data_IF_525427863600
#
_entry.id   IF_525427863600
#
_cell.length_a   1.000
_cell.length_b   1.000
_cell.length_c   1.000
_cell.angle_alpha   90.00
_cell.angle_beta   90.00
_cell.angle_gamma   90.00
#
_symmetry.space_group_name_H-M   'P 1'
#
loop_
_entity.id
_entity.type
_entity.pdbx_description
1 polymer ?
#
# COMPACT_ATOMS: atom_id res chain seq x y z
N UNK A 1 10.57 6.30 17.05
CA UNK A 1 10.96 7.10 16.18
C UNK A 1 11.66 8.46 16.31
N UNK A 2 13.19 8.62 16.85
CA UNK A 2 13.34 9.85 16.89
C UNK A 2 13.33 11.06 15.73
N UNK A 3 13.10 12.02 16.30
CA UNK A 3 12.67 13.61 15.22
C UNK A 3 13.82 13.44 14.34
N UNK A 4 14.65 13.34 14.42
CA UNK A 4 15.78 13.33 13.63
C UNK A 4 15.39 12.07 12.48
N UNK A 5 15.54 11.00 12.75
CA UNK A 5 15.02 10.09 11.77
C UNK A 5 13.70 10.60 10.71
N UNK A 6 12.86 11.08 11.35
CA UNK A 6 11.71 11.65 10.40
C UNK A 6 12.15 12.41 9.23
N UNK A 7 12.71 13.42 10.02
CA UNK A 7 13.51 14.52 8.74
C UNK A 7 14.17 13.98 7.93
N UNK A 8 15.04 12.89 8.02
CA UNK A 8 15.53 11.59 7.04
C UNK A 8 15.17 11.43 6.38
N UNK A 9 14.18 10.61 6.38
CA UNK A 9 13.18 9.51 5.48
C UNK A 9 12.38 10.30 4.82
N UNK A 10 11.76 11.69 5.50
CA UNK A 10 10.39 11.90 4.81
C UNK A 10 11.01 12.60 3.45
N UNK A 11 12.34 13.33 3.17
CA UNK A 11 12.40 13.94 1.52
C UNK A 11 12.60 11.76 0.81
N UNK A 12 13.29 11.22 1.49
CA UNK A 12 12.75 9.86 0.58
C UNK A 12 11.78 8.71 0.39
N UNK A 13 11.07 9.21 0.98
CA UNK A 13 9.45 8.96 0.89
C UNK A 13 8.73 9.63 0.04
N UNK A 14 9.06 10.90 0.55
CA UNK A 14 8.11 12.11 -0.22
C UNK A 14 8.53 11.99 -2.09
N UNK A 15 10.06 11.80 -2.15
CA UNK A 15 10.69 11.61 -3.63
C UNK A 15 10.02 10.68 -4.16
N UNK A 16 10.31 9.09 -3.81
CA UNK A 16 9.77 8.08 -3.96
C UNK A 16 8.71 8.24 -4.33
N UNK A 17 7.97 8.62 -3.73
CA UNK A 17 6.13 8.22 -3.50
C UNK A 17 5.64 9.18 -5.19
N UNK A 18 6.57 10.34 -5.12
CA UNK A 18 6.49 11.18 -6.36
C UNK A 18 6.73 10.38 -7.58
N UNK A 19 7.87 9.34 -7.72
CA UNK A 19 8.60 9.00 -8.94
C UNK A 19 7.34 7.71 -8.98
N UNK A 20 7.18 7.39 -8.02
CA UNK A 20 5.87 6.15 -8.21
C UNK A 20 4.41 6.91 -8.70
N UNK A 21 3.86 7.92 -8.51
CA UNK A 21 2.88 8.93 -9.12
C UNK A 21 2.48 9.60 -10.22
N UNK A 22 4.08 9.40 -10.65
CA UNK A 22 4.32 10.08 -12.41
C UNK A 22 4.18 8.63 -12.97
N UNK A 23 4.90 7.71 -12.64
CA UNK A 23 4.70 6.21 -13.40
C UNK A 23 3.37 5.64 -13.06
N UNK A 24 2.74 6.11 -12.47
CA UNK A 24 1.45 5.49 -12.13
C UNK A 24 0.43 5.14 -13.61
N UNK A 25 0.79 6.35 -14.20
CA UNK A 25 -0.31 6.02 -15.55
C UNK A 25 -0.15 4.93 -16.53
N UNK A 26 1.16 5.26 -16.81
CA UNK A 26 2.02 3.79 -17.43
C UNK A 26 1.54 2.12 -16.78
N UNK A 27 1.71 2.46 -15.66
CA UNK A 27 1.55 1.49 -14.98
C UNK A 27 0.11 0.81 -15.49
N UNK A 28 -1.13 1.49 -15.63
CA UNK A 28 -2.48 1.19 -15.32
C UNK A 28 -2.31 0.69 -17.14
N UNK A 29 -1.46 0.75 -18.28
CA UNK A 29 -1.69 0.36 -19.60
C UNK A 29 -0.97 -1.40 -19.34
N UNK A 30 -0.31 -1.64 -18.39
CA UNK A 30 -0.61 -3.32 -18.00
C UNK A 30 -1.36 -3.85 -17.91
N UNK A 31 -2.58 -3.42 -17.89
CA UNK A 31 -3.90 -3.57 -17.65
C UNK A 31 -4.56 -4.32 -18.84
N UNK A 32 -3.92 -3.83 -19.98
CA UNK A 32 -4.48 -4.38 -21.35
C UNK A 32 -3.69 -5.53 -22.11
N UNK A 33 -2.83 -5.91 -21.30
CA UNK A 33 -1.43 -7.05 -21.53
C UNK A 33 -0.60 -6.63 -21.54
N UNK A 34 0.57 -7.65 -21.62
CA UNK A 34 2.30 -7.18 -22.21
C UNK A 34 2.27 -7.37 -23.88
N UNK A 35 1.53 -7.41 -25.08
CA UNK A 35 1.39 -7.26 -26.03
C UNK A 35 0.67 -6.09 -26.62
N UNK A 36 -0.08 -5.68 -26.02
CA UNK A 36 -0.56 -4.25 -26.46
C UNK A 36 0.29 -3.13 -26.08
N UNK A 37 0.80 -3.68 -24.40
CA UNK A 37 1.95 -2.56 -24.14
C UNK A 37 3.57 -2.42 -25.19
N UNK A 38 3.50 -3.67 -25.41
CA UNK A 38 4.86 -4.00 -26.82
C UNK A 38 4.08 -3.37 -28.31
N UNK A 39 3.15 -3.29 -28.39
CA UNK A 39 2.79 -2.48 -29.55
C UNK A 39 2.72 -0.96 -29.19
N UNK A 40 2.45 -0.80 -28.16
CA UNK A 40 2.77 0.90 -27.87
C UNK A 40 4.45 1.21 -28.06
N UNK A 41 5.27 0.14 -28.07
CA UNK A 41 6.34 0.72 -28.16
C UNK A 41 7.01 0.91 -26.64
N UNK A 42 6.20 0.10 -26.15
CA UNK A 42 6.56 0.28 -24.43
C UNK A 42 6.86 -1.20 -24.00
N UNK A 43 8.26 -1.47 -22.95
CA UNK A 43 8.60 -2.55 -22.72
C UNK A 43 7.54 -2.35 -21.23
N UNK A 44 7.20 -3.76 -20.78
CA UNK A 44 6.06 -4.23 -19.84
C UNK A 44 7.17 -4.85 -18.77
N UNK A 45 7.85 -5.17 -19.28
CA UNK A 45 9.32 -5.90 -18.20
C UNK A 45 9.73 -4.67 -17.48
N UNK A 46 10.42 -3.85 -18.60
CA UNK A 46 10.94 -2.35 -17.65
C UNK A 46 10.00 -1.86 -17.06
N UNK A 47 8.63 -1.52 -17.16
CA UNK A 47 7.78 -1.03 -16.29
C UNK A 47 7.32 -1.44 -15.14
N UNK A 48 7.29 -3.10 -14.71
CA UNK A 48 7.31 -4.23 -13.80
C UNK A 48 8.99 -3.57 -12.97
N UNK A 49 9.98 -3.83 -13.43
CA UNK A 49 11.02 -3.63 -12.91
C UNK A 49 11.34 -2.10 -12.13
N UNK A 50 10.97 -0.58 -12.88
CA UNK A 50 10.72 0.46 -12.31
C UNK A 50 9.89 0.44 -11.06
N UNK A 51 8.73 -0.47 -10.99
CA UNK A 51 7.59 -0.08 -9.88
C UNK A 51 8.67 -1.14 -8.84
N UNK A 52 8.95 -2.37 -8.99
CA UNK A 52 10.14 -3.28 -8.07
C UNK A 52 10.99 -2.45 -7.12
N UNK A 53 11.31 -1.67 -7.67
CA UNK A 53 12.45 -0.77 -7.31
C UNK A 53 11.88 -0.09 -6.38
N UNK A 54 11.30 1.02 -6.82
CA UNK A 54 10.40 2.12 -6.15
C UNK A 54 9.81 1.55 -4.80
N UNK A 55 9.18 0.44 -5.02
CA UNK A 55 7.69 -0.11 -3.85
C UNK A 55 9.20 -0.76 -3.01
N UNK A 56 10.33 -1.18 -3.19
CA UNK A 56 11.60 -1.49 -2.18
C UNK A 56 12.27 -0.95 -1.72
N UNK A 57 12.43 0.36 -2.20
CA UNK A 57 12.82 1.31 -1.55
C UNK A 57 11.77 2.15 -0.71
N UNK A 58 10.30 2.16 -0.93
CA UNK A 58 9.74 2.22 0.11
C UNK A 58 9.67 1.47 1.34
N UNK A 59 9.46 0.46 0.85
CA UNK A 59 9.37 -0.95 1.88
C UNK A 59 10.73 -1.27 3.05
N UNK A 60 11.73 -0.76 2.59
CA UNK A 60 12.45 -0.92 3.15
C UNK A 60 13.40 0.50 4.20
N UNK A 61 12.57 1.48 3.37
CA UNK A 61 12.48 2.84 4.69
C UNK A 61 11.35 2.26 5.53
N UNK A 62 10.25 1.57 5.30
CA UNK A 62 9.62 1.80 6.88
C UNK A 62 9.98 1.25 7.62
N UNK A 63 10.45 -0.03 6.87
CA UNK A 63 10.89 -1.34 7.65
C UNK A 63 11.84 -1.21 8.85
N UNK A 64 12.97 -0.72 8.05
CA UNK A 64 13.74 -0.47 8.87
C UNK A 64 14.07 0.45 10.20
N UNK A 65 12.91 1.13 10.24
CA UNK A 65 12.36 1.89 11.22
C UNK A 65 11.58 1.54 12.14
N UNK A 66 10.36 1.04 11.85
CA UNK A 66 9.04 0.35 12.49
C UNK A 66 8.95 -1.22 12.49
N UNK A 67 9.87 -1.22 11.55
CA UNK A 67 10.16 -3.18 11.50
C UNK A 67 8.95 -3.52 10.58
N UNK A 68 8.30 -5.20 10.49
CA UNK A 68 7.60 -5.31 9.55
C UNK A 68 6.37 -5.45 10.03
N UNK A 69 5.25 -4.49 9.27
CA UNK A 69 4.12 -5.18 9.55
C UNK A 69 2.95 -5.84 8.73
N UNK A 70 2.32 -6.52 9.24
CA UNK A 70 1.64 -7.87 8.72
C UNK A 70 0.50 -6.99 7.99
N UNK A 71 -0.41 -7.28 6.91
CA UNK A 71 -1.38 -7.21 6.05
C UNK A 71 -1.97 -5.39 5.92
N UNK A 72 -1.37 -5.14 6.19
CA UNK A 72 -1.71 -3.83 5.63
C UNK A 72 -0.91 -3.11 4.07
N UNK A 73 -0.12 -3.69 3.67
CA UNK A 73 -0.21 -3.79 2.18
C UNK A 73 -0.76 -4.33 1.33
N UNK A 74 -1.68 -5.40 1.90
CA UNK A 74 -2.67 -5.78 1.43
C UNK A 74 -3.88 -5.08 1.56
N UNK A 75 -4.32 -4.77 2.65
CA UNK A 75 -5.87 -4.15 3.43
C UNK A 75 -5.90 -3.17 2.66
N UNK A 76 -4.88 -2.12 2.69
CA UNK A 76 -5.27 -0.74 2.31
C UNK A 76 -5.24 -0.45 0.78
N UNK A 77 -4.64 -0.94 -0.30
CA UNK A 77 -5.01 -0.85 -1.75
C UNK A 77 -6.65 -1.48 -2.46
N UNK A 78 -6.62 -2.61 -1.43
CA UNK A 78 -7.99 -3.27 -2.04
C UNK A 78 -9.11 -2.45 -1.32
N UNK A 79 -8.75 -1.88 -0.03
CA UNK A 79 -10.21 -0.87 0.43
C UNK A 79 -10.24 0.01 -0.06
N UNK A 80 -8.79 0.70 -0.96
CA UNK A 80 -8.92 1.56 -1.79
C UNK A 80 -9.44 1.46 -3.22
N UNK A 81 -9.42 0.58 -3.81
CA UNK A 81 -10.04 0.02 -4.74
C UNK A 81 -11.01 0.01 -4.49
N UNK A 82 -11.85 -0.80 -3.87
CA UNK A 82 -13.12 -0.26 -3.41
C UNK A 82 -13.74 1.21 -4.12
N UNK A 83 -13.00 1.53 -2.77
CA UNK A 83 -13.98 3.09 -2.85
C UNK A 83 -13.52 3.69 -4.06
N UNK A 84 -12.41 3.80 -4.58
CA UNK A 84 -12.27 5.31 -5.43
C UNK A 84 -11.88 4.34 -6.93
N UNK A 85 -11.66 3.27 -6.99
CA UNK A 85 -11.51 2.23 -8.30
C UNK A 85 -10.44 2.11 -8.98
N UNK A 86 -10.18 1.36 -9.86
CA UNK A 86 -8.64 0.53 -10.22
C UNK A 86 -7.68 1.23 -11.05
N UNK A 87 -7.83 2.67 -10.99
CA UNK A 87 -6.62 3.53 -11.36
C UNK A 87 -5.50 3.63 -10.58
N UNK A 88 -4.13 3.52 -10.99
CA UNK A 88 -3.11 3.37 -9.68
C UNK A 88 -3.14 4.61 -9.50
N UNK A 89 -2.72 6.27 -10.69
CA UNK A 89 -2.67 7.01 -9.86
C UNK A 89 -3.98 7.80 -8.85
N UNK A 90 -4.67 6.85 -8.81
CA UNK A 90 -5.62 7.09 -7.42
C UNK A 90 -5.47 6.27 -6.54
N UNK A 91 -5.12 5.21 -6.39
CA UNK A 91 -4.93 4.19 -5.62
C UNK A 91 -3.85 4.46 -4.68
N UNK A 92 -2.67 5.12 -5.48
CA UNK A 92 -1.19 5.14 -4.74
C UNK A 92 -1.40 6.47 -3.75
N UNK A 93 -2.44 7.78 -3.72
CA UNK A 93 -2.73 8.45 -3.06
C UNK A 93 -3.83 7.95 -2.10
N UNK A 94 -4.55 6.82 -2.03
CA UNK A 94 -5.88 6.68 -1.64
C UNK A 94 -5.35 5.64 -0.71
N UNK A 95 -4.24 4.84 -1.27
CA UNK A 95 -4.01 3.15 -0.29
C UNK A 95 -3.03 4.14 0.60
N UNK A 96 -2.46 5.77 0.17
CA UNK A 96 -1.57 6.01 1.27
C UNK A 96 -2.04 6.56 2.81
N UNK A 97 -3.37 6.58 2.17
CA UNK A 97 -3.96 7.34 3.46
C UNK A 97 -5.57 6.44 4.15
N UNK A 98 -5.86 5.75 3.32
CA UNK A 98 -6.49 4.78 4.12
C UNK A 98 -5.27 3.63 4.38
N UNK A 99 -4.44 3.43 4.46
CA UNK A 99 -3.07 2.63 4.80
C UNK A 99 -2.77 3.66 6.40
N UNK A 100 -2.47 4.80 6.08
CA UNK A 100 -1.73 5.79 7.69
C UNK A 100 -3.15 6.03 8.28
N UNK A 101 -4.55 6.06 8.05
CA UNK A 101 -5.21 6.04 8.92
C UNK A 101 -5.69 4.77 9.67
N UNK A 102 -5.70 3.47 8.54
CA UNK A 102 -5.55 1.92 9.28
C UNK A 102 -4.27 1.67 10.54
N UNK A 103 -3.41 2.30 10.33
CA UNK A 103 -2.35 2.35 10.60
C UNK A 103 -2.36 3.10 12.16
N UNK A 104 -2.80 4.19 11.81
CA UNK A 104 -2.95 4.78 13.49
C UNK A 104 -4.06 4.59 14.41
N UNK A 105 -5.11 4.13 13.88
CA UNK A 105 -6.40 3.14 14.84
C UNK A 105 -5.62 1.83 15.00
N UNK A 106 -4.99 1.29 14.41
CA UNK A 106 -4.35 0.20 14.88
C UNK A 106 -3.27 0.61 15.87
N UNK A 107 -2.32 1.31 16.14
CA UNK A 107 -1.35 1.74 16.94
C UNK A 107 -1.99 2.48 18.42
N UNK A 108 -3.24 3.13 18.12
CA UNK A 108 -3.76 3.75 18.99
C UNK A 108 -4.82 2.53 19.90
N UNK A 109 -5.12 1.56 19.13
CA UNK A 109 -5.88 0.08 19.56
C UNK A 109 -5.00 -0.33 20.49
N UNK A 110 -3.60 -0.67 19.82
CA UNK A 110 -2.65 -1.81 21.04
C UNK A 110 -2.28 -0.61 21.52
N UNK A 111 -2.70 0.35 22.43
CA UNK A 111 -1.84 1.08 23.36
C UNK A 111 -2.70 1.18 24.56
N UNK A 112 -4.11 0.99 24.06
CA UNK A 112 -5.40 1.10 24.76
C UNK A 112 -5.99 0.07 25.35
N UNK A 113 -5.85 -1.18 24.48
CA UNK A 113 -6.81 -2.79 24.91
C UNK A 113 -6.21 -3.53 25.79
N UNK A 114 -4.66 -3.51 26.23
CA UNK A 114 -4.18 -4.25 27.36
C UNK A 114 -2.93 -3.90 27.65
N UNK A 115 -3.09 -2.44 28.65
CA UNK A 115 -1.94 -2.25 29.82
C UNK A 115 -1.93 -3.70 30.51
N UNK A 116 -0.22 -3.67 30.72
CA UNK A 116 1.20 -3.05 30.23
C UNK A 116 1.40 -4.08 29.13
N UNK A 117 1.00 -5.05 28.37
CA UNK A 117 1.43 -5.81 27.37
C UNK A 117 1.28 -4.91 25.86
N UNK A 118 2.22 -4.68 25.57
CA UNK A 118 2.31 -4.04 24.38
C UNK A 118 2.17 -5.15 22.91
N UNK A 119 0.98 -5.13 22.54
CA UNK A 119 0.94 -5.92 21.81
C UNK A 119 1.09 -5.74 20.41
N UNK A 120 2.00 -6.49 19.78
CA UNK A 120 2.63 -6.15 18.44
C UNK A 120 1.61 -5.95 17.45
N UNK A 121 1.68 -4.51 16.70
CA UNK A 121 0.54 -3.57 16.28
C UNK A 121 0.08 -4.46 14.66
N UNK A 122 0.84 -5.26 14.29
CA UNK A 122 0.83 -6.58 13.62
C UNK A 122 -0.31 -7.44 13.39
N UNK A 123 -0.40 -7.47 14.71
CA UNK A 123 -1.40 -8.79 15.02
C UNK A 123 -3.00 -8.07 15.08
N UNK A 124 -2.71 -6.45 15.69
CA UNK A 124 -4.12 -6.25 15.35
C UNK A 124 -4.66 -5.97 14.11
N UNK A 125 -3.63 -5.24 13.46
CA UNK A 125 -3.82 -4.75 11.98
C UNK A 125 -4.61 -6.19 11.03
N UNK A 126 -3.66 -7.40 11.29
CA UNK A 126 -4.26 -8.79 11.08
C UNK A 126 -5.60 -8.94 11.47
N UNK A 127 -6.06 -8.86 12.65
CA UNK A 127 -7.23 -9.12 12.87
C UNK A 127 -8.60 -8.21 12.68
N UNK A 128 -8.15 -6.74 11.98
CA UNK A 128 -9.27 -5.95 11.71
C UNK A 128 -9.01 -6.36 9.98
N UNK A 129 -7.72 -6.29 9.17
CA UNK A 129 -7.40 -6.14 7.85
C UNK A 129 -8.16 -7.72 7.57
N UNK A 130 -7.95 -9.30 7.87
CA UNK A 130 -8.63 -10.32 7.86
C UNK A 130 -9.97 -10.02 7.44
N UNK A 131 -10.73 -10.05 8.51
CA UNK A 131 -12.06 -9.84 8.34
C UNK A 131 -12.59 -8.80 7.41
N UNK A 132 -11.92 -7.31 6.98
CA UNK A 132 -12.43 -6.25 6.23
C UNK A 132 -12.37 -7.15 4.82
N UNK A 133 -10.66 -8.14 4.71
CA UNK A 133 -10.42 -8.61 3.39
C UNK A 133 -11.53 -9.77 2.95
N UNK A 134 -11.71 -10.74 3.89
CA UNK A 134 -13.14 -11.79 3.75
C UNK A 134 -14.14 -11.06 3.43
N UNK A 135 -14.95 -9.87 4.02
CA UNK A 135 -15.92 -9.20 3.14
C UNK A 135 -15.90 -8.66 2.02
N UNK A 136 -15.05 -7.68 1.68
CA UNK A 136 -14.71 -7.54 0.61
C UNK A 136 -14.96 -8.38 -0.66
N UNK A 137 -14.12 -9.50 -0.55
CA UNK A 137 -13.96 -10.57 -1.33
C UNK A 137 -15.43 -11.80 -1.32
N UNK A 138 -16.38 -11.48 -0.38
CA UNK A 138 -17.26 -11.85 -0.58
C UNK A 138 -18.33 -11.23 -1.15
N UNK A 139 -18.28 -9.75 -1.32
CA UNK A 139 -19.62 -8.96 -2.06
C UNK A 139 -19.18 -8.45 -3.55
N UNK A 140 -17.10 -9.08 -3.71
CA UNK A 140 -16.65 -8.72 -5.43
C UNK A 140 -17.27 -10.14 -5.89
N UNK A 141 -17.68 -11.21 -5.71
CA UNK A 141 -18.61 -12.31 -5.67
C UNK A 141 -19.92 -12.17 -6.49
N UNK A 142 -20.93 -11.19 -6.29
CA UNK A 142 -22.31 -10.72 -6.39
C UNK A 142 -22.03 -9.56 -7.59
N UNK A 143 -20.77 -8.94 -8.02
CA UNK A 143 -20.89 -7.99 -9.04
C UNK A 143 -20.55 -8.82 -10.21
N UNK A 144 -20.03 -10.54 -10.31
CA UNK A 144 -19.63 -10.88 -11.64
C UNK A 144 -20.73 -11.81 -11.75
N UNK A 145 -22.15 -11.90 -11.57
CA UNK A 145 -23.60 -12.61 -12.23
C UNK A 145 -24.17 -11.33 -13.13
#
# INVERSE_FOLDING_TARGET
>A
MTSKSIYLLAPIILATSAVAWFISKKLDLLALGDREVRFLGLNPQRMRLTAFFLIAILIATAVSTVGSIAFLALAAPHITRFLIGPRNRSLIIGSALVGAALLLLADTAARTVAPPFELPIGLITSLIGAPVLILLLRRSREVWR
#
